data_IF_991307546750
#
_entry.id   IF_991307546750
#
_cell.length_a   1.000
_cell.length_b   1.000
_cell.length_c   1.000
_cell.angle_alpha   90.00
_cell.angle_beta   90.00
_cell.angle_gamma   90.00
#
_symmetry.space_group_name_H-M   'P 1'
#
loop_
_entity.id
_entity.type
_entity.pdbx_description
1 polymer ?
#
# COMPACT_ATOMS: atom_id res chain seq x y z
N UNK A 1 -17.59 -28.47 -18.73
CA UNK A 1 -18.74 -27.91 -19.07
C UNK A 1 -17.78 -26.83 -19.23
N UNK A 2 -18.53 -25.40 -20.27
CA UNK A 2 -17.20 -24.66 -20.77
C UNK A 2 -18.34 -23.61 -20.75
N UNK A 3 -18.33 -22.23 -20.04
CA UNK A 3 -18.46 -21.65 -19.67
C UNK A 3 -18.45 -20.08 -20.52
N UNK A 4 -18.59 -20.27 -21.49
CA UNK A 4 -18.86 -19.27 -22.33
C UNK A 4 -20.27 -18.91 -22.77
N UNK A 5 -20.25 -17.27 -22.49
CA UNK A 5 -21.89 -16.58 -22.56
C UNK A 5 -21.31 -15.24 -22.64
N UNK A 6 -21.60 -14.06 -23.71
CA UNK A 6 -21.62 -12.95 -23.56
C UNK A 6 -22.88 -12.02 -22.74
N UNK A 7 -22.41 -10.73 -22.55
CA UNK A 7 -23.52 -9.58 -22.57
C UNK A 7 -24.17 -9.05 -21.15
N UNK A 8 -24.28 -7.93 -20.70
CA UNK A 8 -25.31 -7.54 -19.91
C UNK A 8 -25.46 -7.37 -18.69
N UNK A 9 -24.65 -8.08 -17.93
CA UNK A 9 -25.18 -7.67 -16.76
C UNK A 9 -25.14 -6.32 -16.38
N UNK A 10 -26.37 -5.59 -16.48
CA UNK A 10 -26.41 -4.18 -16.00
C UNK A 10 -26.94 -4.49 -14.34
N UNK A 11 -25.89 -4.00 -13.58
CA UNK A 11 -26.16 -3.68 -12.42
C UNK A 11 -27.54 -2.48 -12.17
N UNK A 12 -28.63 -2.57 -11.73
CA UNK A 12 -30.10 -1.81 -11.69
C UNK A 12 -30.12 -1.71 -10.26
N UNK A 13 -30.13 -0.53 -9.78
CA UNK A 13 -30.48 -0.14 -8.27
C UNK A 13 -31.92 0.37 -8.25
N UNK A 14 -33.42 -0.32 -7.27
CA UNK A 14 -34.30 0.13 -7.67
C UNK A 14 -34.25 1.31 -6.07
N UNK A 15 -33.70 2.46 -6.51
CA UNK A 15 -34.15 3.32 -5.64
C UNK A 15 -35.38 4.34 -5.91
N UNK A 16 -36.16 5.26 -5.70
CA UNK A 16 -37.43 5.81 -5.42
C UNK A 16 -37.31 7.15 -6.46
N UNK A 17 -36.32 6.61 -7.66
CA UNK A 17 -36.01 7.42 -8.87
C UNK A 17 -35.54 6.82 -9.62
N UNK A 18 -36.47 5.63 -9.82
CA UNK A 18 -36.53 4.70 -10.73
C UNK A 18 -35.48 4.11 -11.52
N UNK A 19 -35.36 3.26 -12.82
CA UNK A 19 -34.17 2.40 -12.64
C UNK A 19 -33.13 3.17 -13.19
N UNK A 20 -31.73 3.40 -12.58
CA UNK A 20 -30.05 3.71 -13.34
C UNK A 20 -29.71 2.84 -13.83
N UNK A 21 -29.75 2.99 -14.89
CA UNK A 21 -28.34 2.40 -15.84
C UNK A 21 -26.88 2.30 -15.31
N UNK A 22 -26.21 1.70 -14.39
CA UNK A 22 -24.95 2.20 -14.24
C UNK A 22 -23.94 1.88 -14.99
N UNK A 23 -23.52 2.80 -15.58
CA UNK A 23 -22.09 2.31 -16.16
C UNK A 23 -20.81 1.81 -15.66
N UNK A 24 -20.32 0.18 -16.72
CA UNK A 24 -19.66 -0.18 -16.11
C UNK A 24 -18.19 0.52 -15.74
N UNK A 25 -17.70 0.94 -14.61
CA UNK A 25 -16.64 1.36 -14.39
C UNK A 25 -15.43 -0.01 -13.82
N UNK A 26 -13.99 0.41 -14.97
CA UNK A 26 -12.99 -0.33 -15.07
C UNK A 26 -12.20 -0.30 -14.11
N UNK A 27 -11.65 0.78 -12.99
CA UNK A 27 -11.12 0.84 -11.98
C UNK A 27 -11.79 2.72 -11.41
N UNK A 28 -12.00 2.37 -10.17
CA UNK A 28 -12.18 3.70 -9.34
C UNK A 28 -10.75 4.56 -9.01
N UNK A 29 -10.97 5.26 -9.04
CA UNK A 29 -9.92 6.70 -7.72
C UNK A 29 -10.36 6.99 -6.59
N UNK A 30 -10.07 6.78 -5.56
CA UNK A 30 -10.80 7.46 -4.56
C UNK A 30 -9.25 7.36 -3.39
N UNK A 31 -8.94 8.80 -2.96
CA UNK A 31 -7.93 9.29 -2.12
C UNK A 31 -6.92 8.55 -2.64
N UNK A 32 -6.62 9.03 -3.63
CA UNK A 32 -5.30 8.63 -4.41
C UNK A 32 -5.17 6.86 -4.63
N UNK A 33 -6.11 6.21 -4.41
CA UNK A 33 -6.02 5.03 -4.12
C UNK A 33 -6.43 4.25 -5.40
N UNK A 34 -5.97 3.19 -6.51
CA UNK A 34 -6.96 2.77 -7.36
C UNK A 34 -7.57 1.16 -7.31
N UNK A 35 -8.97 1.06 -7.49
CA UNK A 35 -9.07 -0.41 -7.31
C UNK A 35 -10.31 -0.48 -7.95
N UNK A 36 -9.68 -1.68 -8.49
CA UNK A 36 -10.45 -2.50 -9.71
C UNK A 36 -11.69 -3.03 -9.42
N UNK A 37 -12.69 -3.66 -10.18
CA UNK A 37 -13.74 -4.18 -10.06
C UNK A 37 -13.77 -5.37 -9.11
N UNK A 38 -12.87 -6.22 -9.16
CA UNK A 38 -12.35 -7.62 -8.58
C UNK A 38 -11.82 -7.15 -7.48
N UNK A 39 -11.40 -6.02 -6.92
CA UNK A 39 -10.85 -5.59 -5.61
C UNK A 39 -8.98 -5.54 -5.45
N UNK A 40 -8.94 -5.42 -7.09
CA UNK A 40 -7.15 -5.59 -6.99
C UNK A 40 -7.29 -4.40 -6.77
N UNK A 41 -5.81 -4.48 -6.00
CA UNK A 41 -4.76 -3.24 -6.02
C UNK A 41 -3.84 -3.29 -7.33
N UNK A 42 -3.55 -4.22 -8.03
CA UNK A 42 -2.39 -4.37 -9.18
C UNK A 42 -2.74 -2.91 -9.96
N UNK A 43 -3.66 -2.23 -10.16
CA UNK A 43 -3.22 -1.05 -11.22
C UNK A 43 -2.91 0.36 -10.19
N UNK A 44 -3.18 0.21 -8.95
CA UNK A 44 -2.57 0.94 -8.19
C UNK A 44 -0.87 0.85 -8.01
N UNK A 45 -0.58 -0.31 -7.44
CA UNK A 45 1.23 -0.65 -7.92
C UNK A 45 1.45 0.12 -8.72
N UNK A 46 0.96 -0.22 -10.73
CA UNK A 46 1.08 -0.01 -11.50
C UNK A 46 1.67 1.37 -12.00
N UNK A 47 0.74 2.49 -11.58
CA UNK A 47 0.61 3.66 -12.31
C UNK A 47 1.65 4.79 -10.90
N UNK A 48 2.20 4.76 -10.52
CA UNK A 48 3.04 5.14 -9.11
C UNK A 48 4.35 4.62 -9.74
N UNK A 49 4.49 3.30 -10.04
CA UNK A 49 5.95 2.24 -10.79
C UNK A 49 5.97 3.27 -12.05
N UNK A 50 5.36 3.14 -12.32
CA UNK A 50 5.31 3.92 -14.14
C UNK A 50 6.21 5.52 -14.02
N UNK A 51 4.85 6.09 -12.68
CA UNK A 51 5.34 7.75 -12.89
C UNK A 51 6.85 7.90 -11.85
N UNK A 52 7.42 7.07 -10.97
CA UNK A 52 8.85 7.02 -10.50
C UNK A 52 9.83 6.51 -11.67
N UNK A 53 9.68 5.75 -12.51
CA UNK A 53 10.61 5.14 -13.83
C UNK A 53 10.68 6.78 -14.54
N UNK A 54 9.71 7.18 -14.72
CA UNK A 54 9.56 8.71 -15.56
C UNK A 54 10.41 9.74 -14.64
N UNK A 55 10.63 10.07 -13.20
CA UNK A 55 11.19 10.38 -12.62
C UNK A 55 12.54 10.13 -12.57
N UNK A 56 12.85 8.87 -12.21
CA UNK A 56 14.41 8.79 -12.40
C UNK A 56 15.08 8.67 -13.76
N UNK A 57 14.17 8.55 -15.13
CA UNK A 57 14.60 9.17 -16.16
C UNK A 57 15.19 10.41 -16.21
N UNK A 58 14.43 11.05 -15.51
CA UNK A 58 14.43 12.48 -15.71
C UNK A 58 15.59 13.02 -14.60
N UNK A 59 15.65 12.39 -13.59
CA UNK A 59 16.86 12.76 -12.97
C UNK A 59 18.54 12.34 -13.14
N UNK A 60 18.36 11.56 -13.60
CA UNK A 60 19.88 10.75 -14.86
C UNK A 60 19.82 11.06 -15.99
N UNK A 61 18.87 11.71 -16.71
CA UNK A 61 19.28 13.13 -17.67
C UNK A 61 19.75 14.79 -16.82
N UNK A 62 19.26 14.80 -15.89
CA UNK A 62 19.82 15.98 -15.82
C UNK A 62 20.88 16.17 -15.26
N UNK A 63 21.42 14.95 -13.96
CA UNK A 63 22.42 14.83 -13.15
C UNK A 63 23.53 13.42 -13.74
N UNK A 64 24.89 14.34 -14.05
CA UNK A 64 25.72 13.62 -14.73
C UNK A 64 26.25 12.61 -13.70
N UNK A 65 26.40 12.82 -12.53
CA UNK A 65 26.48 11.75 -11.20
C UNK A 65 26.07 12.17 -10.19
N UNK A 66 24.91 11.37 -9.43
CA UNK A 66 24.68 10.98 -8.30
C UNK A 66 25.45 10.44 -7.33
N UNK A 67 25.75 11.71 -5.97
CA UNK A 67 26.01 11.45 -5.06
C UNK A 67 25.29 10.21 -4.13
N UNK A 68 25.85 9.45 -2.59
CA UNK A 68 25.24 8.87 -1.94
C UNK A 68 23.81 9.79 -0.96
N UNK A 69 24.41 11.22 -1.04
CA UNK A 69 23.61 11.95 -0.45
C UNK A 69 22.37 12.63 -1.31
N UNK A 70 23.42 12.52 -2.36
CA UNK A 70 21.89 12.97 -3.58
C UNK A 70 20.77 12.17 -3.73
N UNK A 71 21.11 10.97 -3.64
CA UNK A 71 21.02 9.54 -3.53
C UNK A 71 19.75 9.48 -2.83
N UNK A 72 19.80 9.58 -1.31
CA UNK A 72 18.94 9.53 0.19
C UNK A 72 18.02 10.77 0.20
N UNK A 73 18.49 11.52 -0.56
CA UNK A 73 17.11 13.32 -1.10
C UNK A 73 16.49 12.52 -1.95
N UNK A 74 16.83 11.92 -2.96
CA UNK A 74 16.15 12.05 -3.95
C UNK A 74 14.98 10.96 -3.87
N UNK A 75 15.47 9.93 -3.16
CA UNK A 75 14.96 8.52 -2.95
C UNK A 75 13.66 9.00 -1.78
N UNK A 76 14.00 9.44 -0.37
CA UNK A 76 13.25 10.54 0.26
C UNK A 76 11.78 10.86 -0.09
N UNK A 77 12.67 11.96 -1.18
CA UNK A 77 11.55 12.64 -1.71
C UNK A 77 10.71 12.47 -2.46
N UNK A 78 11.49 11.47 -3.92
CA UNK A 78 10.56 11.22 -5.21
C UNK A 78 9.86 10.14 -5.11
N UNK A 79 10.61 9.10 -4.87
CA UNK A 79 10.93 7.36 -4.77
C UNK A 79 9.86 7.17 -3.64
N UNK A 80 10.02 7.04 -2.55
CA UNK A 80 9.10 6.66 -1.26
C UNK A 80 7.67 6.92 -0.58
N UNK A 81 7.38 8.20 -1.27
CA UNK A 81 6.22 9.10 -1.10
C UNK A 81 5.22 8.55 -2.23
N UNK A 82 5.75 8.18 -3.14
CA UNK A 82 4.86 7.61 -4.28
C UNK A 82 4.80 5.66 -4.27
N UNK A 83 5.50 5.36 -4.01
CA UNK A 83 5.62 4.25 -3.98
C UNK A 83 4.88 3.36 -2.43
N UNK A 84 5.13 3.94 -1.10
CA UNK A 84 4.81 3.45 0.34
C UNK A 84 3.72 4.17 0.50
N UNK A 85 2.59 5.17 -0.06
CA UNK A 85 1.49 5.29 -0.15
C UNK A 85 0.10 4.50 0.56
N UNK A 86 -0.24 4.57 1.41
CA UNK A 86 -1.16 3.61 1.71
C UNK A 86 -0.62 1.82 1.59
N UNK A 87 0.37 1.72 1.86
CA UNK A 87 0.67 0.56 2.19
C UNK A 87 -0.07 -0.25 2.26
N UNK A 88 -0.40 -0.41 4.29
CA UNK A 88 -1.46 -1.03 4.98
C UNK A 88 -2.53 -1.31 4.09
N UNK A 89 -3.13 -0.35 3.33
CA UNK A 89 -4.15 -1.12 2.79
C UNK A 89 -4.23 -1.65 1.48
N UNK A 90 -2.74 -0.90 0.46
CA UNK A 90 -2.96 -1.61 -0.83
C UNK A 90 -1.62 -2.94 -0.66
N UNK A 91 -1.08 -3.36 0.45
CA UNK A 91 -0.27 -4.60 0.55
C UNK A 91 -1.23 -5.45 0.21
N UNK A 92 -1.76 -6.63 -1.31
CA UNK A 92 -1.88 -7.58 -1.05
C UNK A 92 -1.09 -8.98 -0.60
N UNK A 93 0.12 -8.70 -0.23
CA UNK A 93 0.67 -9.86 -0.53
C UNK A 93 1.14 -10.98 -1.88
N UNK A 94 0.63 -10.19 -2.94
CA UNK A 94 0.85 -10.64 -4.29
C UNK A 94 2.41 -10.26 -4.39
N UNK A 95 3.24 -11.47 -5.39
CA UNK A 95 5.04 -11.68 -5.33
C UNK A 95 5.28 -10.79 -7.19
N UNK A 96 4.48 -10.85 -7.48
CA UNK A 96 3.88 -9.77 -8.76
C UNK A 96 4.36 -8.48 -8.49
N UNK A 97 3.19 -7.62 -7.02
CA UNK A 97 3.27 -6.43 -6.69
C UNK A 97 4.48 -6.47 -6.29
N UNK A 98 4.73 -7.26 -5.39
CA UNK A 98 6.37 -7.02 -4.72
C UNK A 98 7.63 -6.71 -5.49
N UNK A 99 7.63 -7.81 -6.91
CA UNK A 99 8.56 -7.35 -7.33
C UNK A 99 8.38 -6.54 -8.40
N UNK A 100 7.49 -6.01 -8.72
CA UNK A 100 7.19 -4.57 -9.37
C UNK A 100 7.58 -3.20 -8.74
N UNK A 101 7.34 -3.52 -7.49
CA UNK A 101 7.94 -2.04 -6.97
C UNK A 101 9.43 -2.42 -6.59
N UNK A 102 9.93 -3.26 -6.12
CA UNK A 102 11.34 -3.49 -5.99
C UNK A 102 12.12 -3.35 -6.94
N UNK A 103 11.82 -3.59 -8.42
CA UNK A 103 12.39 -3.22 -9.43
C UNK A 103 13.00 -1.78 -9.59
N UNK A 104 11.63 -0.88 -8.71
CA UNK A 104 12.11 0.52 -8.76
C UNK A 104 13.67 0.74 -7.99
N UNK A 105 13.76 0.28 -6.79
CA UNK A 105 14.79 0.18 -6.02
C UNK A 105 15.74 0.01 -6.68
N UNK A 106 15.41 -1.44 -7.26
CA UNK A 106 17.02 -1.67 -7.99
C UNK A 106 16.99 -1.26 -8.65
N UNK A 107 16.33 -0.11 -9.95
CA UNK A 107 16.96 0.78 -10.89
C UNK A 107 17.63 2.05 -10.07
N UNK A 108 16.77 2.31 -9.43
CA UNK A 108 17.27 3.69 -8.45
C UNK A 108 18.87 4.02 -7.94
N UNK A 109 19.15 2.34 -7.03
CA UNK A 109 20.11 2.19 -6.59
C UNK A 109 21.17 2.22 -7.35
N UNK A 110 21.10 1.74 -8.50
CA UNK A 110 21.97 1.43 -9.86
C UNK A 110 22.45 2.97 -10.77
N UNK A 111 21.53 4.36 -10.14
CA UNK A 111 21.97 5.38 -10.80
C UNK A 111 22.85 6.05 -9.80
N UNK A 112 23.66 5.66 -8.94
CA UNK A 112 24.26 5.99 -7.85
C UNK A 112 25.77 5.97 -8.68
N UNK A 113 26.67 6.99 -8.12
CA UNK A 113 27.80 6.71 -9.04
C UNK A 113 28.75 5.64 -8.29
N UNK A 114 29.59 4.79 -8.78
CA UNK A 114 30.18 3.62 -8.67
C UNK A 114 29.43 2.36 -8.18
N UNK A 115 27.57 2.08 -7.89
CA UNK A 115 27.20 1.24 -7.69
C UNK A 115 26.85 0.32 -9.10
N UNK A 116 26.66 0.89 -9.94
CA UNK A 116 26.26 0.37 -11.20
C UNK A 116 26.38 -1.32 -11.39
N UNK A 117 27.92 -1.47 -11.49
CA UNK A 117 28.25 -2.99 -11.50
C UNK A 117 28.06 -3.78 -10.03
N UNK A 118 27.95 -3.19 -8.84
CA UNK A 118 27.44 -3.77 -8.04
C UNK A 118 26.40 -4.88 -7.71
N UNK A 119 26.28 -5.94 -6.96
CA UNK A 119 25.13 -6.71 -6.89
C UNK A 119 23.97 -5.88 -5.63
N UNK A 120 22.80 -6.15 -5.66
CA UNK A 120 21.78 -5.73 -5.05
C UNK A 120 21.82 -5.40 -3.80
N UNK A 121 22.60 -6.68 -2.90
CA UNK A 121 22.69 -6.80 -1.80
C UNK A 121 23.57 -5.67 -1.14
N UNK A 122 25.01 -5.84 -1.67
CA UNK A 122 25.59 -4.91 -1.63
C UNK A 122 25.45 -3.43 -1.86
N UNK A 123 24.52 -3.18 -2.67
CA UNK A 123 24.25 -1.75 -2.63
C UNK A 123 23.33 -0.88 -1.69
N UNK A 124 22.46 -2.42 -1.17
CA UNK A 124 21.54 -2.06 -0.10
C UNK A 124 22.73 -1.62 1.43
N UNK A 125 23.14 -2.07 1.73
CA UNK A 125 24.36 -1.83 2.49
C UNK A 125 25.27 -0.01 2.39
N UNK A 126 26.09 -0.28 1.01
CA UNK A 126 26.66 0.89 1.21
C UNK A 126 25.85 1.98 0.75
N UNK A 127 24.43 2.06 0.51
CA UNK A 127 23.53 3.13 0.67
C UNK A 127 22.78 3.07 1.61
N UNK A 128 23.06 2.14 2.97
CA UNK A 128 22.37 2.01 4.46
C UNK A 128 20.70 1.66 4.01
N UNK A 129 19.86 1.50 2.90
CA UNK A 129 18.89 0.98 2.71
C UNK A 129 18.75 -0.78 3.06
N UNK A 130 16.91 -0.58 3.57
CA UNK A 130 16.39 -1.53 3.95
C UNK A 130 15.46 -2.63 2.58
N UNK A 131 15.76 -3.53 2.57
CA UNK A 131 14.71 -4.59 1.44
C UNK A 131 13.16 -3.72 1.73
N UNK A 132 12.14 -3.68 0.20
CA UNK A 132 11.14 -3.56 0.51
C UNK A 132 9.72 -4.08 1.22
N UNK A 133 10.09 -5.75 1.21
CA UNK A 133 9.74 -6.50 2.57
C UNK A 133 10.00 -5.98 4.12
N UNK A 134 11.21 -5.42 4.45
CA UNK A 134 11.36 -5.66 5.64
C UNK A 134 10.60 -4.37 6.26
N UNK A 135 10.75 -2.81 4.67
CA UNK A 135 10.28 -1.81 5.26
C UNK A 135 8.61 -1.84 5.51
N UNK A 136 7.77 -2.75 4.60
CA UNK A 136 6.08 -2.80 4.61
C UNK A 136 6.45 -3.40 5.95
N UNK A 137 7.08 -4.56 6.42
CA UNK A 137 6.88 -5.15 7.46
C UNK A 137 6.87 -4.61 8.95
N UNK A 138 7.85 -3.72 9.03
CA UNK A 138 8.36 -2.68 9.72
C UNK A 138 7.13 -1.55 9.85
N UNK A 139 6.42 -1.08 8.79
CA UNK A 139 5.08 -0.33 8.73
C UNK A 139 4.04 -1.01 9.19
N UNK A 140 3.64 -1.84 8.87
CA UNK A 140 2.23 -2.92 9.50
C UNK A 140 2.63 -2.95 11.02
N UNK A 141 3.74 -3.10 11.54
CA UNK A 141 4.17 -3.45 12.86
C UNK A 141 3.42 -2.14 13.35
N UNK A 142 4.30 -0.89 12.94
CA UNK A 142 4.22 0.42 13.89
C UNK A 142 2.56 0.65 13.89
N UNK A 143 1.89 0.30 12.88
CA UNK A 143 0.25 0.72 12.86
C UNK A 143 -0.48 -0.22 13.81
N UNK A 144 -0.05 -1.59 13.78
CA UNK A 144 -0.40 -2.71 14.49
C UNK A 144 -0.14 -2.08 16.30
N UNK A 145 0.72 -1.71 16.65
CA UNK A 145 1.59 -1.09 17.55
C UNK A 145 0.48 0.04 18.09
N UNK A 146 -0.02 0.90 17.21
CA UNK A 146 -0.38 2.60 17.25
C UNK A 146 -2.01 1.89 17.75
N UNK A 147 -2.62 0.77 16.95
CA UNK A 147 -3.70 0.50 17.23
C UNK A 147 -4.29 0.18 18.37
N UNK A 148 -2.75 -1.15 19.25
CA UNK A 148 -3.16 -1.25 20.10
C UNK A 148 -2.85 0.04 21.34
N UNK A 149 -2.13 0.44 21.52
CA UNK A 149 -1.75 1.49 22.42
C UNK A 149 -3.28 2.82 22.26
N UNK A 150 -3.44 3.22 21.42
CA UNK A 150 -4.80 4.56 20.89
C UNK A 150 -5.89 3.48 21.59
N UNK A 151 -6.16 2.26 22.18
CA UNK A 151 -7.41 1.40 22.30
C UNK A 151 -8.04 1.07 21.07
N UNK A 152 -7.82 1.56 19.91
CA UNK A 152 -8.50 1.21 18.58
C UNK A 152 -8.74 -0.09 18.51
N UNK A 153 -7.56 -0.72 18.51
CA UNK A 153 -8.20 -2.13 18.26
C UNK A 153 -8.67 -3.21 19.51
N UNK A 154 -9.13 -2.35 20.78
CA UNK A 154 -10.13 -2.66 21.76
C UNK A 154 -11.86 -2.53 21.19
N UNK A 155 -11.88 -1.32 20.47
CA UNK A 155 -13.32 -0.78 20.00
C UNK A 155 -13.52 -2.00 19.21
N UNK A 156 -12.77 -2.70 18.06
CA UNK A 156 -13.20 -3.46 17.07
C UNK A 156 -12.88 -4.69 17.36
N UNK A 157 -11.99 -5.18 18.45
CA UNK A 157 -11.37 -6.31 18.40
C UNK A 157 -11.24 -6.97 20.37
N UNK A 158 -11.70 -8.01 20.81
CA UNK A 158 -11.54 -8.51 21.96
C UNK A 158 -11.21 -9.39 21.75
N UNK A 159 -9.52 -9.35 22.75
CA UNK A 159 -8.70 -10.15 22.95
C UNK A 159 -9.23 -11.18 23.64
N UNK A 160 -9.09 -12.78 23.40
CA UNK A 160 -9.93 -13.68 24.08
C UNK A 160 -9.22 -14.16 25.28
N UNK A 161 -9.41 -13.89 26.15
CA UNK A 161 -8.94 -14.72 27.55
C UNK A 161 -8.42 -15.77 27.80
N UNK A 162 -9.00 -16.74 26.94
CA UNK A 162 -9.30 -18.45 26.99
C UNK A 162 -7.95 -18.91 26.16
N UNK A 163 -6.78 -18.80 26.42
CA UNK A 163 -6.21 -19.28 25.73
C UNK A 163 -5.94 -20.63 25.59
N UNK A 164 -6.94 -21.60 25.04
CA UNK A 164 -6.86 -23.18 25.66
C UNK A 164 -7.08 -23.61 23.84
N UNK A 165 -6.77 -22.99 23.38
CA UNK A 165 -7.02 -24.01 21.77
C UNK A 165 -5.13 -24.15 21.00
N UNK A 166 -4.78 -25.21 20.53
CA UNK A 166 -3.36 -25.59 20.54
C UNK A 166 -3.20 -24.79 19.15
N UNK A 167 -2.37 -24.21 19.15
CA UNK A 167 -1.31 -23.23 17.84
C UNK A 167 -2.19 -21.82 18.04
N UNK A 168 -0.69 -21.25 17.65
CA UNK A 168 -0.13 -20.14 17.73
C UNK A 168 -1.09 -18.80 18.84
N UNK A 169 -0.61 -18.17 19.77
CA UNK A 169 -0.87 -17.96 20.87
C UNK A 169 -1.90 -16.25 20.25
N UNK A 170 -2.70 -15.69 20.69
CA UNK A 170 -3.55 -14.48 20.38
C UNK A 170 -4.42 -14.47 18.87
N UNK A 171 -5.29 -14.99 18.87
CA UNK A 171 -6.43 -14.87 17.63
C UNK A 171 -7.47 -14.28 18.13
N UNK A 172 -7.41 -12.73 17.71
CA UNK A 172 -8.83 -11.88 18.35
C UNK A 172 -9.98 -11.84 17.49
N UNK A 173 -11.48 -11.75 17.98
CA UNK A 173 -12.41 -12.12 17.36
C UNK A 173 -13.17 -10.43 17.19
N UNK A 174 -13.48 -10.06 16.07
CA UNK A 174 -14.52 -9.24 15.61
C UNK A 174 -15.77 -8.82 16.55
N UNK A 175 -16.01 -7.56 17.58
CA UNK A 175 -16.86 -7.27 18.05
C UNK A 175 -18.09 -7.02 17.38
N UNK A 176 -19.48 -7.82 17.63
CA UNK A 176 -20.71 -7.83 17.45
C UNK A 176 -21.19 -6.68 17.44
N UNK A 177 -20.79 -5.49 18.28
CA UNK A 177 -21.18 -4.28 18.87
C UNK A 177 -21.21 -3.40 18.05
N UNK A 178 -21.85 -2.85 16.86
CA UNK A 178 -21.99 -2.01 16.34
C UNK A 178 -23.04 -1.29 15.86
N UNK A 179 -24.02 -1.07 17.50
CA UNK A 179 -24.92 -0.08 17.61
C UNK A 179 -24.80 0.80 17.63
N UNK A 180 -24.98 1.99 16.46
CA UNK A 180 -24.53 3.51 16.19
C UNK A 180 -25.05 4.11 17.54
N UNK A 181 -24.87 4.73 18.24
CA UNK A 181 -25.03 6.22 19.36
C UNK A 181 -24.37 7.22 18.76
N UNK A 182 -25.41 8.10 17.57
CA UNK A 182 -24.84 9.50 16.87
C UNK A 182 -24.50 10.56 18.15
N UNK A 183 -23.65 10.24 18.87
CA UNK A 183 -23.29 11.75 19.94
C UNK A 183 -21.48 11.27 20.23
N UNK A 184 -20.89 11.77 19.38
CA UNK A 184 -19.51 12.64 19.76
C UNK A 184 -18.95 12.74 18.77
N UNK A 185 -19.19 14.03 18.38
CA UNK A 185 -17.91 14.67 17.06
C UNK A 185 -17.22 15.87 17.82
N UNK A 186 -16.02 15.51 18.31
CA UNK A 186 -15.05 16.04 18.98
C UNK A 186 -14.10 15.47 19.65
N UNK A 187 -12.28 15.31 19.06
CA UNK A 187 -11.63 16.37 18.73
C UNK A 187 -10.32 16.33 17.94
N UNK A 188 -10.29 16.67 16.84
CA UNK A 188 -9.09 16.26 15.72
C UNK A 188 -7.69 16.82 16.59
N UNK A 189 -7.04 15.61 16.56
CA UNK A 189 -5.40 16.73 17.45
C UNK A 189 -4.45 16.47 15.99
N UNK A 190 -3.66 17.05 15.30
CA UNK A 190 -2.98 17.16 14.69
C UNK A 190 -1.68 16.22 14.81
N UNK A 191 -1.32 15.55 13.68
CA UNK A 191 -0.08 14.92 13.30
C UNK A 191 1.16 15.74 13.55
N UNK A 192 1.75 15.06 14.83
CA UNK A 192 3.03 16.01 14.78
C UNK A 192 3.99 14.72 13.88
N UNK A 193 5.01 15.33 12.88
CA UNK A 193 6.07 15.03 12.17
C UNK A 193 7.18 14.29 12.39
#
# INVERSE_FOLDING_TARGET
MSFGGDSANSFVTHGEKGPEELTRIDAKKDLGIWLSPNLSFSLHHEKPVQKVFAVLRMIQRTSSRISRMDFQVLNGAYVRPLLEYANQVVYSGRTKDVILIERVQRAATKMVAGLKSMDYETRLVVLDLFPLEYRRLRGDLILTYALFEQGLANRFFTVDPANTRRGHGERQLLNDKNQTDPGNLGECLDPVF
#
